data_IF_167395019406
#
_entry.id   IF_167395019406
#
_cell.length_a   1.000
_cell.length_b   1.000
_cell.length_c   1.000
_cell.angle_alpha   90.00
_cell.angle_beta   90.00
_cell.angle_gamma   90.00
#
_symmetry.space_group_name_H-M   'P 1'
#
loop_
_entity.id
_entity.type
_entity.pdbx_description
1 polymer ?
#
# COMPACT_ATOMS: atom_id res chain seq x y z
N UNK A 1 27.96 -2.58 30.47
CA UNK A 1 27.74 -4.09 30.79
C UNK A 1 27.10 -4.82 29.41
N UNK A 2 27.51 -5.34 28.60
CA UNK A 2 26.73 -5.33 27.24
C UNK A 2 26.61 -7.03 27.34
N UNK A 3 25.01 -6.98 26.97
CA UNK A 3 24.29 -8.62 26.55
C UNK A 3 24.09 -8.94 25.38
N UNK A 4 25.14 -9.46 25.03
CA UNK A 4 25.17 -10.24 24.11
C UNK A 4 23.78 -11.23 23.94
N UNK A 5 22.72 -11.01 22.73
CA UNK A 5 21.86 -12.16 22.52
C UNK A 5 22.39 -12.92 21.67
N UNK A 6 21.86 -14.35 22.54
CA UNK A 6 22.80 -15.43 22.02
C UNK A 6 21.91 -16.11 20.99
N UNK A 7 22.16 -16.12 19.69
CA UNK A 7 21.19 -17.12 18.69
C UNK A 7 21.92 -18.04 18.59
N UNK A 8 21.48 -19.33 18.46
CA UNK A 8 21.28 -20.82 19.26
C UNK A 8 21.73 -21.43 17.51
N UNK A 9 22.79 -22.07 17.13
CA UNK A 9 22.63 -22.86 15.82
C UNK A 9 21.41 -23.27 15.31
N UNK A 10 21.22 -23.32 13.94
CA UNK A 10 20.79 -24.52 12.98
C UNK A 10 21.85 -24.53 12.23
N UNK A 11 21.76 -26.32 12.10
CA UNK A 11 22.80 -27.12 10.88
C UNK A 11 22.77 -26.22 10.17
N UNK A 12 24.03 -26.70 8.66
CA UNK A 12 24.62 -26.64 8.06
C UNK A 12 23.78 -27.97 7.43
N UNK A 13 22.94 -28.06 6.10
CA UNK A 13 23.01 -28.97 4.83
C UNK A 13 23.91 -28.96 4.21
N UNK A 14 24.74 -29.97 3.63
CA UNK A 14 26.09 -29.87 2.59
C UNK A 14 25.31 -29.93 1.40
N UNK A 15 25.50 -28.78 0.59
CA UNK A 15 24.92 -29.21 -1.00
C UNK A 15 25.87 -30.03 -1.60
N UNK A 16 25.54 -31.48 -1.94
CA UNK A 16 26.29 -32.29 -3.07
C UNK A 16 25.54 -32.39 -4.41
N UNK A 17 26.76 -31.70 -5.14
CA UNK A 17 26.96 -31.29 -6.91
C UNK A 17 27.30 -32.46 -7.20
N UNK A 18 26.47 -33.80 -7.94
CA UNK A 18 26.89 -34.67 -8.52
C UNK A 18 27.26 -34.23 -10.23
N UNK A 19 28.12 -34.17 -10.55
CA UNK A 19 28.33 -34.31 -12.00
C UNK A 19 28.33 -34.93 -12.50
N UNK A 20 27.82 -35.14 -13.60
CA UNK A 20 27.46 -36.15 -14.99
C UNK A 20 28.10 -35.66 -16.32
N UNK A 21 28.99 -36.05 -16.50
CA UNK A 21 29.77 -37.04 -17.85
C UNK A 21 29.22 -36.05 -18.96
N UNK A 22 30.55 -35.20 -19.72
CA UNK A 22 30.69 -34.76 -20.80
C UNK A 22 30.10 -36.07 -22.04
N UNK A 23 29.23 -35.84 -22.91
CA UNK A 23 29.28 -36.60 -24.58
C UNK A 23 29.77 -34.85 -25.38
N UNK A 24 31.13 -35.14 -26.21
CA UNK A 24 31.08 -34.09 -26.89
C UNK A 24 30.69 -35.01 -28.22
N UNK A 25 30.05 -33.67 -29.10
CA UNK A 25 30.41 -34.16 -30.18
C UNK A 25 29.97 -32.88 -31.53
N UNK A 26 31.17 -31.86 -31.66
CA UNK A 26 30.66 -30.69 -32.04
C UNK A 26 30.09 -30.93 -34.00
N UNK A 27 29.88 -29.39 -34.03
CA UNK A 27 30.31 -28.51 -35.59
C UNK A 27 30.20 -27.15 -35.47
N UNK A 28 30.85 -26.72 -35.69
CA UNK A 28 31.50 -25.01 -36.13
C UNK A 28 30.32 -23.95 -36.06
N UNK A 29 30.76 -22.72 -35.37
CA UNK A 29 30.57 -21.62 -35.25
C UNK A 29 30.70 -20.82 -36.34
N UNK A 30 29.86 -20.12 -37.10
CA UNK A 30 29.86 -18.87 -38.00
C UNK A 30 28.68 -17.98 -37.23
N UNK A 31 29.26 -16.51 -36.76
CA UNK A 31 28.61 -15.98 -36.50
C UNK A 31 27.34 -15.28 -37.72
N UNK A 32 26.41 -15.03 -36.59
CA UNK A 32 25.09 -13.80 -37.46
C UNK A 32 25.10 -13.10 -35.99
N UNK A 33 24.66 -11.90 -36.49
CA UNK A 33 24.35 -10.40 -35.47
C UNK A 33 22.86 -10.82 -35.46
N UNK A 34 22.10 -10.96 -34.56
CA UNK A 34 20.72 -10.65 -34.15
C UNK A 34 20.00 -9.46 -34.36
N UNK A 35 19.74 -9.24 -35.73
CA UNK A 35 18.80 -8.34 -35.91
C UNK A 35 17.69 -8.06 -35.83
N UNK A 36 16.74 -7.79 -34.69
CA UNK A 36 15.61 -7.68 -33.94
C UNK A 36 15.20 -6.74 -35.02
N UNK A 37 14.35 -7.98 -35.75
CA UNK A 37 13.12 -7.46 -36.44
C UNK A 37 11.69 -7.20 -36.35
N UNK A 38 11.62 -5.89 -36.27
CA UNK A 38 10.25 -4.99 -35.76
C UNK A 38 9.27 -6.43 -37.07
N UNK A 39 8.22 -6.74 -36.27
CA UNK A 39 6.90 -6.94 -37.06
C UNK A 39 6.25 -5.91 -37.10
N UNK A 40 6.33 -5.51 -38.22
CA UNK A 40 5.05 -4.03 -38.53
C UNK A 40 4.13 -5.33 -39.17
N UNK A 41 2.57 -5.28 -38.51
CA UNK A 41 1.83 -6.38 -38.73
C UNK A 41 1.34 -5.42 -40.55
N UNK A 42 1.56 -5.57 -41.50
CA UNK A 42 0.96 -5.32 -42.92
C UNK A 42 -0.63 -6.09 -42.87
N UNK A 43 -1.24 -4.94 -42.96
CA UNK A 43 -2.74 -4.76 -43.58
C UNK A 43 -2.78 -5.47 -45.11
N UNK A 44 -2.92 -6.83 -44.97
CA UNK A 44 -3.39 -7.52 -45.61
C UNK A 44 -4.66 -7.44 -45.90
N UNK A 45 -5.22 -6.53 -46.90
CA UNK A 45 -6.64 -6.91 -47.75
C UNK A 45 -7.10 -7.94 -47.85
N UNK A 46 -7.75 -8.42 -46.86
CA UNK A 46 -8.71 -9.67 -47.56
C UNK A 46 -9.47 -9.83 -48.51
N UNK A 47 -8.55 -10.50 -49.55
CA UNK A 47 -9.52 -10.38 -50.64
C UNK A 47 -10.97 -11.06 -50.38
N UNK A 48 -11.76 -10.73 -51.46
CA UNK A 48 -13.39 -10.87 -51.47
C UNK A 48 -13.38 -12.58 -51.58
N UNK A 49 -14.11 -12.88 -50.54
CA UNK A 49 -15.11 -14.51 -51.36
C UNK A 49 -15.93 -13.65 -51.42
N UNK A 50 -16.29 -14.26 -53.30
CA UNK A 50 -17.15 -14.34 -53.84
C UNK A 50 -18.26 -14.89 -53.34
N UNK A 51 -19.38 -14.02 -52.85
CA UNK A 51 -20.69 -14.70 -51.92
C UNK A 51 -21.50 -15.40 -53.19
N UNK A 52 -21.82 -16.59 -52.96
CA UNK A 52 -22.97 -17.37 -53.77
C UNK A 52 -23.81 -16.89 -53.71
N UNK A 53 -24.62 -17.26 -54.74
CA UNK A 53 -26.07 -16.42 -55.64
C UNK A 53 -26.97 -16.60 -54.52
N UNK A 54 -26.93 -17.31 -53.88
CA UNK A 54 -28.27 -17.82 -52.33
C UNK A 54 -27.81 -16.93 -51.06
N UNK A 55 -27.22 -15.71 -51.25
CA UNK A 55 -26.81 -15.21 -49.96
C UNK A 55 -27.90 -13.51 -49.82
N UNK A 56 -28.30 -13.57 -51.11
CA UNK A 56 -28.73 -12.02 -51.05
C UNK A 56 -30.77 -12.27 -50.79
N UNK A 57 -30.84 -14.04 -51.32
CA UNK A 57 -32.51 -13.99 -50.89
C UNK A 57 -32.68 -14.29 -49.35
N UNK A 58 -31.97 -14.54 -48.73
CA UNK A 58 -32.15 -14.69 -47.00
C UNK A 58 -31.63 -13.17 -46.55
N UNK A 59 -32.35 -12.04 -46.43
CA UNK A 59 -31.92 -10.84 -45.27
C UNK A 59 -30.82 -11.05 -44.18
N UNK A 60 -29.69 -11.67 -44.38
CA UNK A 60 -28.74 -11.47 -43.56
C UNK A 60 -27.63 -10.29 -43.62
N UNK A 61 -28.33 -8.77 -43.10
CA UNK A 61 -27.66 -7.63 -42.76
C UNK A 61 -26.18 -8.38 -42.09
N UNK A 62 -24.70 -8.69 -42.41
CA UNK A 62 -23.97 -8.62 -42.22
C UNK A 62 -23.70 -7.29 -41.54
N UNK A 63 -23.60 -7.24 -39.91
CA UNK A 63 -22.93 -6.00 -39.41
C UNK A 63 -21.86 -5.71 -39.68
N UNK A 64 -21.43 -5.38 -41.22
CA UNK A 64 -20.14 -4.55 -40.78
C UNK A 64 -20.09 -3.65 -39.51
N UNK A 65 -19.52 -3.87 -38.24
CA UNK A 65 -18.83 -2.84 -37.68
C UNK A 65 -17.76 -1.84 -38.52
N UNK A 66 -18.13 -0.38 -38.56
CA UNK A 66 -16.92 0.21 -39.44
C UNK A 66 -15.57 0.23 -38.72
N UNK A 67 -14.52 0.32 -39.82
CA UNK A 67 -13.32 0.22 -39.21
C UNK A 67 -13.11 1.35 -37.88
N UNK A 68 -12.30 1.25 -37.02
CA UNK A 68 -11.94 1.61 -35.83
C UNK A 68 -11.66 3.37 -36.12
N UNK A 69 -11.22 3.77 -36.92
CA UNK A 69 -11.09 5.15 -37.66
C UNK A 69 -12.55 6.31 -37.82
N UNK A 70 -13.73 5.33 -38.18
CA UNK A 70 -14.96 5.97 -37.95
C UNK A 70 -15.65 5.92 -36.94
N UNK A 71 -16.38 6.85 -36.51
CA UNK A 71 -17.08 7.01 -35.70
C UNK A 71 -18.41 5.53 -35.99
N UNK A 72 -18.52 5.58 -34.90
CA UNK A 72 -19.60 4.26 -34.72
C UNK A 72 -20.89 4.45 -34.57
N UNK A 73 -21.80 4.23 -35.39
CA UNK A 73 -23.34 4.89 -35.81
C UNK A 73 -24.12 5.18 -34.90
N UNK A 74 -25.14 6.04 -35.10
CA UNK A 74 -25.76 6.04 -33.62
C UNK A 74 -25.33 5.80 -32.07
N UNK A 75 -24.13 6.00 -31.82
CA UNK A 75 -23.76 6.69 -30.54
C UNK A 75 -23.54 7.88 -30.10
N UNK A 76 -24.61 8.34 -29.28
CA UNK A 76 -24.73 9.59 -28.62
C UNK A 76 -23.25 9.96 -27.88
N UNK A 77 -22.35 10.80 -27.80
CA UNK A 77 -21.95 11.38 -26.79
C UNK A 77 -22.52 12.43 -26.01
N UNK A 78 -22.51 12.51 -24.24
CA UNK A 78 -22.64 13.43 -23.50
C UNK A 78 -21.47 14.45 -23.53
N UNK A 79 -21.78 15.49 -23.37
CA UNK A 79 -20.92 16.64 -23.46
C UNK A 79 -20.08 16.44 -21.94
N UNK A 80 -18.81 16.99 -21.79
CA UNK A 80 -18.23 16.87 -20.52
C UNK A 80 -18.36 18.34 -20.14
N UNK A 81 -18.29 18.92 -18.68
CA UNK A 81 -18.28 20.40 -18.53
C UNK A 81 -16.76 20.76 -18.69
N UNK A 82 -16.50 21.68 -19.07
CA UNK A 82 -14.95 22.41 -19.03
C UNK A 82 -14.46 22.94 -17.60
N UNK A 83 -15.84 22.94 -16.80
CA UNK A 83 -15.07 23.18 -14.88
C UNK A 83 -16.33 22.31 -14.33
N UNK A 84 -15.84 21.96 -13.20
CA UNK A 84 -16.45 21.28 -12.29
C UNK A 84 -16.35 21.33 -11.05
N UNK A 85 -16.80 22.28 -10.64
CA UNK A 85 -16.55 22.69 -8.76
C UNK A 85 -16.07 21.86 -8.29
N UNK A 86 -15.26 21.65 -7.32
CA UNK A 86 -14.66 20.86 -6.16
C UNK A 86 -15.46 20.47 -5.13
N UNK A 87 -15.91 19.08 -4.86
CA UNK A 87 -16.84 18.95 -4.44
C UNK A 87 -16.34 18.50 -2.72
N UNK A 88 -17.13 19.26 -1.73
CA UNK A 88 -17.14 19.08 -0.77
C UNK A 88 -17.57 17.64 0.11
N UNK A 89 -16.44 16.95 1.19
CA UNK A 89 -16.22 16.03 1.84
C UNK A 89 -17.95 16.25 2.52
N UNK A 90 -18.82 15.08 2.34
CA UNK A 90 -19.90 15.79 3.52
C UNK A 90 -19.59 14.22 4.43
N UNK A 91 -20.03 14.55 5.77
CA UNK A 91 -19.90 13.58 6.55
C UNK A 91 -21.09 13.38 7.96
N UNK A 92 -21.71 11.99 8.04
CA UNK A 92 -22.71 12.17 8.56
C UNK A 92 -22.37 10.59 9.61
N UNK A 93 -22.85 11.10 10.90
CA UNK A 93 -22.44 10.45 12.40
C UNK A 93 -23.58 9.48 12.60
N UNK A 94 -23.51 8.09 12.46
CA UNK A 94 -25.22 7.11 12.32
C UNK A 94 -25.26 7.57 13.96
N UNK A 95 -26.30 7.17 14.71
CA UNK A 95 -26.87 7.31 15.75
C UNK A 95 -26.08 6.16 16.89
N UNK A 96 -25.55 4.97 16.98
CA UNK A 96 -24.88 4.25 16.62
C UNK A 96 -23.41 4.28 16.97
N UNK A 97 -22.91 5.14 16.10
CA UNK A 97 -21.51 6.15 16.26
C UNK A 97 -20.53 5.61 15.04
N UNK A 98 -20.72 4.92 14.13
CA UNK A 98 -20.25 4.19 12.70
C UNK A 98 -20.42 5.69 11.57
N UNK A 99 -19.60 6.20 11.16
CA UNK A 99 -19.36 7.60 10.07
C UNK A 99 -19.51 6.93 8.66
N UNK A 100 -20.39 7.66 7.97
CA UNK A 100 -20.54 7.71 6.36
C UNK A 100 -19.89 8.93 6.23
N UNK A 101 -18.98 8.78 5.43
CA UNK A 101 -18.10 10.25 4.30
C UNK A 101 -18.41 9.44 3.45
N UNK A 102 -18.82 10.75 2.21
CA UNK A 102 -18.68 11.03 0.96
C UNK A 102 -17.91 12.00 0.56
N UNK A 103 -17.80 12.00 -1.19
CA UNK A 103 -17.34 13.21 -1.77
C UNK A 103 -17.76 12.50 -3.38
N UNK A 104 -18.78 14.01 -4.05
CA UNK A 104 -19.31 13.51 -5.15
C UNK A 104 -18.11 14.21 -6.46
N UNK A 105 -18.11 13.25 -7.46
CA UNK A 105 -17.05 14.07 -8.44
C UNK A 105 -17.48 13.31 -9.71
N UNK A 106 -17.38 14.11 -10.68
CA UNK A 106 -16.96 13.67 -12.15
C UNK A 106 -16.58 12.38 -13.10
N UNK A 107 -15.91 12.09 -12.21
CA UNK A 107 -15.54 10.44 -12.88
C UNK A 107 -16.66 9.56 -12.59
N UNK A 108 -16.38 8.61 -13.94
CA UNK A 108 -17.80 7.52 -13.70
C UNK A 108 -16.99 6.29 -12.64
N UNK A 109 -16.12 6.71 -12.17
CA UNK A 109 -16.15 5.18 -11.24
C UNK A 109 -16.01 5.58 -9.59
N UNK A 110 -16.76 4.65 -9.06
CA UNK A 110 -16.63 5.29 -7.86
C UNK A 110 -15.30 4.07 -6.98
N UNK A 111 -15.08 5.01 -5.42
CA UNK A 111 -14.04 3.74 -5.03
C UNK A 111 -14.60 3.98 -3.64
N UNK A 112 -15.24 3.16 -2.80
CA UNK A 112 -15.81 3.21 -1.55
C UNK A 112 -14.86 1.85 -0.69
N UNK A 113 -14.71 2.65 0.41
CA UNK A 113 -13.63 1.82 1.44
C UNK A 113 -13.84 1.59 2.88
N UNK A 114 -14.06 0.53 2.92
CA UNK A 114 -14.59 0.71 5.26
C UNK A 114 -13.48 0.34 5.24
N UNK A 115 -12.79 1.48 6.57
CA UNK A 115 -11.85 1.54 7.36
C UNK A 115 -12.25 1.50 8.89
N UNK A 116 -11.59 0.59 9.28
CA UNK A 116 -11.67 0.36 10.83
C UNK A 116 -10.33 0.47 11.28
N UNK A 117 -10.73 1.38 12.65
CA UNK A 117 -9.76 1.74 13.68
C UNK A 117 -9.18 0.64 14.44
N UNK A 118 -8.47 -0.64 13.57
CA UNK A 118 -8.12 -1.62 14.22
C UNK A 118 -6.56 -2.55 13.44
N UNK A 119 -6.03 -3.06 14.65
CA UNK A 119 -4.84 -3.39 13.87
C UNK A 119 -3.88 -4.67 14.69
N UNK A 120 -2.71 -4.75 14.53
CA UNK A 120 -1.64 -5.27 15.15
C UNK A 120 -1.41 -4.83 17.01
N UNK A 121 -1.36 -3.30 16.88
CA UNK A 121 -2.06 -2.78 17.63
C UNK A 121 -3.04 -3.60 19.15
N UNK A 122 -4.06 -3.79 18.73
CA UNK A 122 -4.88 -4.33 19.31
C UNK A 122 -5.10 -6.13 19.48
N UNK A 123 -3.66 -6.56 19.01
CA UNK A 123 -3.63 -7.93 19.11
C UNK A 123 -3.03 -7.99 20.66
N UNK A 124 -3.54 -9.23 20.78
CA UNK A 124 -3.06 -9.84 22.33
C UNK A 124 -1.80 -10.90 22.15
N UNK A 125 -1.16 -11.79 23.17
CA UNK A 125 -0.49 -12.61 22.89
C UNK A 125 -1.14 -13.41 22.38
N UNK A 126 -2.45 -14.46 22.58
CA UNK A 126 -3.34 -14.93 22.04
C UNK A 126 -3.82 -15.17 20.17
N UNK A 127 -3.77 -13.64 20.20
CA UNK A 127 -4.39 -13.71 18.88
C UNK A 127 -3.37 -12.45 17.75
N UNK A 128 -1.85 -12.37 17.85
CA UNK A 128 -0.53 -12.20 17.29
C UNK A 128 -1.01 -12.72 15.96
N UNK A 129 -0.73 -11.89 14.89
CA UNK A 129 -1.00 -12.48 13.07
C UNK A 129 -2.29 -12.74 13.07
N UNK A 130 -3.32 -11.89 13.64
CA UNK A 130 -4.99 -12.06 13.49
C UNK A 130 -5.31 -10.98 12.15
N UNK A 131 -4.76 -9.64 12.60
CA UNK A 131 -4.36 -8.62 11.42
C UNK A 131 -4.30 -9.09 9.77
N UNK A 132 -2.91 -9.68 10.17
CA UNK A 132 -2.43 -9.99 8.82
C UNK A 132 -3.25 -11.48 8.20
N UNK A 133 -3.86 -11.75 8.91
CA UNK A 133 -4.69 -13.52 8.77
C UNK A 133 -6.23 -12.99 8.22
N UNK A 134 -6.81 -12.03 9.05
CA UNK A 134 -7.73 -11.35 8.59
C UNK A 134 -7.61 -10.40 7.06
N UNK A 135 -6.92 -9.92 6.67
CA UNK A 135 -6.35 -9.43 5.27
C UNK A 135 -6.72 -10.09 4.46
N UNK A 136 -6.72 -11.47 4.83
CA UNK A 136 -6.32 -12.66 3.69
C UNK A 136 -7.55 -13.49 3.55
N UNK A 137 -8.65 -13.11 4.64
CA UNK A 137 -9.71 -13.99 4.89
C UNK A 137 -11.08 -13.05 4.34
N UNK A 138 -10.59 -11.86 3.98
CA UNK A 138 -11.72 -10.96 3.61
C UNK A 138 -12.39 -11.44 2.34
N UNK A 139 -13.26 -10.82 1.64
CA UNK A 139 -14.20 -11.28 0.80
C UNK A 139 -14.27 -13.15 0.44
N UNK A 140 -13.79 -13.85 1.79
CA UNK A 140 -14.20 -15.10 1.68
C UNK A 140 -15.56 -15.37 2.21
N UNK A 141 -16.07 -16.72 2.19
CA UNK A 141 -17.13 -17.21 2.66
C UNK A 141 -17.93 -16.03 3.69
N UNK A 142 -19.12 -16.02 3.54
CA UNK A 142 -20.23 -14.75 4.81
C UNK A 142 -21.17 -15.55 4.79
N UNK A 143 -21.64 -15.75 6.09
CA UNK A 143 -23.50 -15.71 6.73
C UNK A 143 -23.88 -15.89 5.01
N UNK A 144 -24.31 -14.69 4.01
CA UNK A 144 -25.20 -14.49 2.86
C UNK A 144 -24.54 -15.12 1.99
N UNK A 145 -23.35 -15.20 1.66
CA UNK A 145 -23.16 -15.58 -0.01
C UNK A 145 -21.82 -16.95 0.24
N UNK A 146 -21.18 -17.72 -0.28
CA UNK A 146 -20.25 -18.53 -0.80
C UNK A 146 -18.95 -17.47 -1.20
N UNK A 147 -17.76 -18.17 -1.15
CA UNK A 147 -16.56 -17.48 -1.61
C UNK A 147 -16.44 -17.28 -2.88
N UNK A 148 -17.10 -18.50 -3.26
CA UNK A 148 -17.32 -17.93 -4.99
C UNK A 148 -18.66 -17.26 -5.51
N UNK A 149 -19.60 -17.28 -5.16
CA UNK A 149 -20.60 -16.32 -5.37
C UNK A 149 -19.81 -14.54 -5.46
N UNK A 150 -18.99 -14.22 -3.74
CA UNK A 150 -18.74 -13.30 -4.25
C UNK A 150 -17.83 -12.85 -5.12
N UNK A 151 -16.70 -13.78 -5.36
CA UNK A 151 -15.79 -13.37 -6.89
C UNK A 151 -16.36 -13.35 -8.05
N UNK A 152 -17.78 -14.10 -7.87
CA UNK A 152 -18.64 -14.02 -9.21
C UNK A 152 -19.17 -12.44 -9.42
N UNK A 153 -19.73 -12.09 -8.13
CA UNK A 153 -20.80 -10.89 -8.54
C UNK A 153 -19.75 -9.91 -8.12
N UNK A 154 -17.86 -9.71 -7.81
CA UNK A 154 -17.10 -8.81 -8.05
C UNK A 154 -16.49 -8.61 -9.32
N UNK A 155 -16.76 -10.02 -10.04
CA UNK A 155 -16.05 -9.84 -11.54
C UNK A 155 -17.10 -9.58 -12.87
N UNK A 156 -18.23 -9.71 -12.34
CA UNK A 156 -19.50 -9.77 -13.20
C UNK A 156 -19.86 -8.18 -13.23
N UNK A 157 -19.13 -7.26 -12.05
CA UNK A 157 -19.31 -5.56 -12.47
C UNK A 157 -18.44 -4.94 -13.13
N UNK A 158 -17.24 -6.09 -13.46
CA UNK A 158 -16.01 -5.42 -13.40
C UNK A 158 -14.94 -4.63 -12.54
N UNK A 159 -15.62 -5.20 -11.09
CA UNK A 159 -14.84 -4.55 -9.52
C UNK A 159 -13.52 -5.14 -9.24
N UNK A 160 -13.39 -4.38 -8.68
CA UNK A 160 -11.34 -4.31 -8.02
C UNK A 160 -11.54 -4.26 -6.58
N UNK A 161 -11.48 -5.48 -5.60
CA UNK A 161 -11.09 -5.34 -4.29
C UNK A 161 -9.56 -5.11 -3.19
N UNK A 162 -9.72 -4.94 -2.96
CA UNK A 162 -8.40 -4.72 -2.17
C UNK A 162 -8.40 -4.86 -0.09
N UNK A 163 -8.27 -5.64 0.64
CA UNK A 163 -7.50 -5.47 1.67
C UNK A 163 -6.14 -5.04 2.03
N UNK A 164 -5.68 -3.97 3.60
CA UNK A 164 -5.17 -3.65 3.68
C UNK A 164 -4.84 -3.76 5.02
N UNK A 165 -4.52 -4.53 5.91
CA UNK A 165 -3.88 -4.30 7.88
C UNK A 165 -2.57 -3.64 7.93
N UNK A 166 -2.80 -2.75 8.70
CA UNK A 166 -1.66 -2.14 9.43
C UNK A 166 -1.65 -2.13 10.56
N UNK A 167 -0.48 -1.55 11.40
CA UNK A 167 -0.60 -1.37 12.47
C UNK A 167 -1.81 -0.50 13.37
N UNK A 168 -2.14 -0.23 13.01
CA UNK A 168 -3.27 0.77 13.73
C UNK A 168 -4.62 0.95 12.93
N UNK A 169 -4.71 0.50 11.91
CA UNK A 169 -6.23 0.67 11.05
C UNK A 169 -5.96 -0.86 10.18
N UNK A 170 -7.25 -1.24 9.97
CA UNK A 170 -7.24 -2.14 8.44
C UNK A 170 -8.35 -1.60 7.65
N UNK A 171 -7.96 -1.49 6.41
CA UNK A 171 -8.95 -0.99 5.04
C UNK A 171 -8.84 -2.06 4.14
N UNK A 172 -10.52 -1.69 4.05
CA UNK A 172 -11.15 -2.82 2.81
C UNK A 172 -11.73 -1.67 1.65
N UNK A 173 -11.83 -2.12 0.57
CA UNK A 173 -11.66 -1.04 -0.76
C UNK A 173 -12.45 -1.84 -1.41
N UNK A 174 -13.33 -1.69 -2.28
CA UNK A 174 -14.04 -1.78 -3.70
C UNK A 174 -14.07 -0.40 -4.27
N UNK A 175 -13.60 -1.17 -6.07
CA UNK A 175 -13.58 0.26 -6.84
C UNK A 175 -14.45 -0.91 -7.86
N UNK A 176 -15.31 0.05 -8.30
CA UNK A 176 -16.07 -0.50 -10.22
C UNK A 176 -17.18 1.16 -10.26
N UNK A 177 -17.74 0.64 -11.42
CA UNK A 177 -18.12 1.85 -11.85
C UNK A 177 -19.35 2.52 -10.96
N UNK A 178 -19.54 3.90 -10.99
CA UNK A 178 -20.79 4.48 -10.19
C UNK A 178 -22.12 3.75 -10.39
N UNK A 179 -22.61 3.05 -10.88
CA UNK A 179 -23.70 2.86 -11.33
C UNK A 179 -23.94 1.24 -10.80
N UNK A 180 -23.37 0.86 -10.09
CA UNK A 180 -22.93 -0.50 -9.21
C UNK A 180 -22.97 -0.40 -7.35
N UNK A 181 -22.75 1.43 -6.97
CA UNK A 181 -22.62 1.32 -5.97
C UNK A 181 -23.72 0.20 -4.50
N UNK A 182 -24.81 0.57 -5.19
CA UNK A 182 -25.82 -0.29 -4.58
C UNK A 182 -25.18 -1.54 -4.20
N UNK A 183 -24.58 -2.65 -5.15
CA UNK A 183 -23.84 -3.51 -4.92
C UNK A 183 -22.78 -4.16 -4.26
N UNK A 184 -21.64 -2.73 -4.70
CA UNK A 184 -20.65 -2.50 -3.83
C UNK A 184 -20.33 -2.52 -2.53
N UNK A 185 -21.34 -1.51 -1.93
CA UNK A 185 -21.57 -1.06 -0.47
C UNK A 185 -21.94 -2.56 0.36
N UNK A 186 -22.84 -3.26 -0.42
CA UNK A 186 -23.71 -4.48 0.21
C UNK A 186 -22.44 -5.33 0.50
N UNK A 187 -21.89 -5.87 -0.47
CA UNK A 187 -20.78 -6.76 -0.55
C UNK A 187 -19.70 -6.47 0.26
N UNK A 188 -19.41 -5.11 0.44
CA UNK A 188 -17.99 -4.79 1.33
C UNK A 188 -18.79 -5.05 2.74
N UNK A 189 -19.96 -4.68 3.21
CA UNK A 189 -20.39 -4.51 4.38
C UNK A 189 -20.52 -5.42 4.73
N UNK A 190 -20.72 -6.86 3.99
CA UNK A 190 -21.37 -8.19 4.38
C UNK A 190 -19.78 -8.91 4.37
N UNK A 191 -19.02 -8.73 3.75
CA UNK A 191 -17.78 -9.69 3.62
C UNK A 191 -16.85 -9.05 5.13
N UNK A 192 -17.13 -7.53 5.73
CA UNK A 192 -16.56 -7.35 6.45
C UNK A 192 -17.18 -7.52 8.12
N UNK A 193 -18.54 -7.76 7.96
CA UNK A 193 -19.57 -7.41 9.32
C UNK A 193 -19.66 -9.24 9.77
N UNK A 194 -20.06 -9.87 8.11
CA UNK A 194 -20.70 -10.81 7.85
C UNK A 194 -19.75 -12.22 7.74
N UNK A 195 -18.36 -12.00 7.77
CA UNK A 195 -17.46 -12.63 7.53
C UNK A 195 -17.93 -14.46 8.38
N UNK A 196 -17.52 -15.71 7.72
CA UNK A 196 -17.39 -16.95 8.50
C UNK A 196 -16.11 -17.34 8.28
N UNK A 197 -15.63 -17.91 9.03
CA UNK A 197 -13.88 -18.53 9.09
C UNK A 197 -14.36 -19.74 9.34
N UNK A 198 -14.43 -20.50 7.57
CA UNK A 198 -14.22 -21.77 7.99
C UNK A 198 -12.79 -22.39 8.35
N UNK A 199 -12.88 -23.64 9.14
CA UNK A 199 -11.31 -24.24 9.05
C UNK A 199 -10.97 -24.51 7.66
N UNK A 200 -11.68 -24.79 6.62
CA UNK A 200 -10.44 -25.55 5.45
C UNK A 200 -10.10 -24.10 4.65
N UNK A 201 -10.86 -22.98 4.88
CA UNK A 201 -10.12 -21.50 4.46
C UNK A 201 -9.31 -21.02 4.77
N UNK A 202 -9.53 -21.43 6.15
CA UNK A 202 -8.27 -20.74 7.14
C UNK A 202 -7.09 -21.32 6.66
N UNK A 203 -7.10 -23.01 6.95
CA UNK A 203 -5.99 -23.72 6.61
C UNK A 203 -5.59 -23.25 5.45
N UNK A 204 -6.37 -23.55 4.08
CA UNK A 204 -5.93 -23.05 3.13
C UNK A 204 -4.96 -21.43 2.97
N UNK A 205 -5.32 -20.50 3.73
CA UNK A 205 -4.71 -19.36 3.81
C UNK A 205 -3.59 -19.53 4.43
N UNK A 206 -3.50 -19.90 5.75
CA UNK A 206 -2.21 -20.33 6.53
C UNK A 206 -1.30 -21.18 5.74
N UNK A 207 -1.37 -21.71 5.10
CA UNK A 207 -0.26 -22.48 4.01
C UNK A 207 -0.08 -21.29 3.01
N UNK A 208 -0.49 -20.38 2.49
CA UNK A 208 -0.17 -19.03 2.00
C UNK A 208 0.53 -18.16 3.01
N UNK A 209 0.26 -17.93 3.93
CA UNK A 209 0.93 -17.02 4.93
C UNK A 209 2.42 -17.74 5.32
N UNK A 210 2.49 -18.84 5.51
CA UNK A 210 3.58 -19.76 6.25
C UNK A 210 4.26 -19.50 4.46
N UNK A 211 4.14 -19.72 3.06
CA UNK A 211 5.08 -19.76 1.84
C UNK A 211 5.51 -18.24 1.79
N UNK A 212 4.36 -17.18 2.02
CA UNK A 212 5.03 -15.78 1.94
C UNK A 212 6.13 -15.41 3.39
N UNK A 213 5.87 -15.75 4.33
CA UNK A 213 7.07 -15.48 5.30
C UNK A 213 8.24 -16.64 4.45
N UNK A 214 8.34 -17.50 3.95
CA UNK A 214 9.42 -17.84 3.93
C UNK A 214 10.00 -17.29 2.38
N UNK A 215 9.24 -16.52 2.03
CA UNK A 215 10.27 -15.37 0.87
C UNK A 215 10.28 -13.79 1.21
N UNK A 216 9.99 -13.86 2.73
CA UNK A 216 10.27 -12.52 3.12
C UNK A 216 11.70 -12.14 3.38
N UNK A 217 12.38 -13.40 3.24
CA UNK A 217 14.03 -12.95 3.11
C UNK A 217 14.49 -12.02 1.87
N UNK A 218 13.70 -12.58 1.13
CA UNK A 218 14.03 -12.07 -0.36
C UNK A 218 13.71 -10.37 -0.68
N UNK A 219 12.52 -9.91 0.57
CA UNK A 219 12.35 -8.40 1.06
C UNK A 219 13.35 -7.76 1.99
N UNK A 220 14.13 -7.46 1.91
CA UNK A 220 15.12 -7.41 3.33
C UNK A 220 14.08 -5.89 3.71
N UNK A 221 13.91 -4.69 3.26
CA UNK A 221 13.26 -3.69 3.52
C UNK A 221 12.00 -3.58 4.31
N UNK A 222 11.30 -4.97 3.78
CA UNK A 222 9.57 -5.34 5.26
C UNK A 222 10.44 -5.62 6.73
N UNK A 223 11.80 -6.65 6.31
CA UNK A 223 12.23 -7.38 7.25
C UNK A 223 12.92 -6.61 7.91
N UNK A 224 13.44 -5.26 7.78
CA UNK A 224 14.31 -4.03 8.24
C UNK A 224 13.45 -3.11 9.46
N UNK A 225 11.80 -2.82 8.68
CA UNK A 225 11.18 -2.14 9.05
C UNK A 225 10.26 -2.65 10.20
N UNK A 226 9.94 -4.39 10.03
CA UNK A 226 9.16 -5.13 11.29
C UNK A 226 10.44 -4.76 12.64
N UNK A 227 11.74 -4.99 11.89
CA UNK A 227 12.77 -5.54 12.84
C UNK A 227 13.02 -4.03 13.80
N UNK A 228 13.10 -2.84 13.13
CA UNK A 228 12.76 -1.68 13.70
C UNK A 228 11.89 -1.02 14.52
N UNK A 229 10.64 -1.72 14.21
CA UNK A 229 9.35 -1.41 15.05
C UNK A 229 9.33 -2.62 16.31
N UNK A 230 10.50 -3.13 16.26
CA UNK A 230 9.96 -5.13 17.13
C UNK A 230 11.42 -3.85 18.19
N UNK A 231 12.46 -3.28 18.05
CA UNK A 231 13.66 -2.83 18.54
C UNK A 231 13.25 -1.39 19.46
N UNK A 232 12.50 -0.46 18.54
CA UNK A 232 11.47 0.60 18.79
C UNK A 232 11.15 1.27 19.87
N UNK A 233 10.48 0.03 19.98
CA UNK A 233 8.83 0.16 20.94
C UNK A 233 8.94 -0.94 22.17
N UNK A 234 8.07 -0.56 22.77
CA UNK A 234 7.31 -1.35 24.23
C UNK A 234 6.06 -1.40 23.98
N UNK A 235 5.13 -2.73 23.88
CA UNK A 235 3.66 -2.30 24.06
C UNK A 235 3.30 -2.81 22.76
N UNK A 236 2.04 -1.71 22.48
CA UNK A 236 1.23 -2.35 21.25
C UNK A 236 2.14 -2.22 19.77
N UNK A 237 3.18 -1.38 19.33
CA UNK A 237 3.52 -0.78 18.53
C UNK A 237 4.57 -1.78 18.15
N UNK A 238 4.98 -2.34 19.32
CA UNK A 238 6.23 -3.62 18.77
C UNK A 238 5.53 -4.53 18.72
N UNK A 239 4.21 -5.25 18.49
CA UNK A 239 3.49 -6.42 17.90
C UNK A 239 4.26 -6.09 16.38
N UNK A 240 4.05 -7.14 16.16
CA UNK A 240 4.52 -7.78 14.86
C UNK A 240 3.40 -8.06 13.59
N UNK A 241 3.46 -7.00 12.95
CA UNK A 241 2.30 -7.36 11.61
C UNK A 241 2.46 -8.27 11.12
N UNK A 242 3.53 -9.12 10.37
CA UNK A 242 3.80 -10.09 10.25
C UNK A 242 3.93 -11.37 11.42
N UNK A 243 3.01 -12.06 10.78
CA UNK A 243 2.73 -13.52 11.83
C UNK A 243 4.09 -14.52 11.58
N UNK A 244 4.33 -14.59 12.88
CA UNK A 244 5.46 -15.57 12.90
C UNK A 244 5.29 -16.77 12.60
N UNK A 245 6.07 -17.33 12.28
CA UNK A 245 5.74 -18.99 12.15
C UNK A 245 5.07 -19.93 13.18
N UNK A 246 5.79 -18.96 15.20
CA UNK A 246 5.08 -20.23 15.68
C UNK A 246 3.37 -19.37 15.70
N UNK A 247 2.96 -18.42 15.41
CA UNK A 247 2.13 -17.59 15.46
C UNK A 247 0.98 -18.62 14.88
N UNK A 248 1.90 -18.91 13.56
CA UNK A 248 0.76 -18.89 12.20
C UNK A 248 0.43 -20.66 12.51
N UNK A 249 1.32 -21.50 13.45
CA UNK A 249 0.19 -22.91 14.24
C UNK A 249 -0.44 -22.63 15.05
N UNK A 250 -0.61 -21.59 15.45
CA UNK A 250 -2.04 -20.88 16.80
C UNK A 250 -3.34 -20.63 15.78
N UNK A 251 -3.16 -19.57 14.96
CA UNK A 251 -4.41 -19.10 14.57
C UNK A 251 -5.25 -19.86 14.31
N UNK A 252 -6.90 -19.77 14.47
CA UNK A 252 -7.30 -20.89 13.99
C UNK A 252 -9.04 -19.91 13.78
N UNK A 253 -10.01 -20.39 13.52
CA UNK A 253 -11.25 -19.29 13.12
C UNK A 253 -12.17 -18.92 14.62
N UNK A 254 -11.79 -19.67 15.73
CA UNK A 254 -12.35 -18.87 16.98
C UNK A 254 -11.76 -17.53 17.35
N UNK A 255 -10.19 -17.66 17.44
CA UNK A 255 -9.40 -16.71 17.28
C UNK A 255 -9.94 -15.34 16.70
N UNK A 256 -9.95 -15.90 15.04
CA UNK A 256 -10.29 -14.50 14.15
C UNK A 256 -11.92 -14.26 14.57
N UNK A 257 -12.46 -14.81 15.41
CA UNK A 257 -13.70 -14.58 15.13
C UNK A 257 -14.27 -13.65 16.64
N UNK A 258 -13.57 -14.57 18.11
CA UNK A 258 -13.13 -13.18 19.36
C UNK A 258 -12.53 -11.87 19.21
N UNK A 259 -11.12 -12.14 17.99
CA UNK A 259 -10.68 -10.53 17.84
C UNK A 259 -11.61 -9.72 16.85
N UNK A 260 -12.62 -10.47 16.01
CA UNK A 260 -13.39 -9.76 15.15
C UNK A 260 -14.69 -8.57 16.05
N UNK A 261 -15.13 -9.54 16.54
CA UNK A 261 -16.35 -9.26 17.73
C UNK A 261 -15.67 -8.67 18.48
N UNK A 262 -14.67 -8.31 19.39
CA UNK A 262 -13.97 -7.49 20.00
C UNK A 262 -13.56 -5.96 19.61
N UNK A 263 -12.95 -5.95 18.06
CA UNK A 263 -12.66 -4.93 17.58
C UNK A 263 -13.61 -4.28 16.49
N UNK A 264 -14.04 -4.82 15.77
CA UNK A 264 -15.05 -4.18 14.38
C UNK A 264 -16.56 -3.63 15.21
N UNK A 265 -16.37 -2.83 15.86
CA UNK A 265 -17.85 -2.08 16.41
C UNK A 265 -17.80 -0.84 15.58
N UNK A 266 -19.34 -0.02 15.56
CA UNK A 266 -19.84 0.55 15.55
C UNK A 266 -19.12 1.85 15.72
N UNK A 267 -18.48 2.60 16.78
CA UNK A 267 -17.44 3.30 16.73
C UNK A 267 -16.05 3.74 15.96
N UNK A 268 -15.75 2.24 15.50
CA UNK A 268 -14.67 2.05 15.03
C UNK A 268 -14.46 2.21 13.68
N UNK A 269 -15.74 2.37 13.40
CA UNK A 269 -16.30 1.70 11.68
C UNK A 269 -16.39 2.91 10.71
N UNK A 270 -15.62 3.25 9.83
CA UNK A 270 -15.50 5.07 8.51
C UNK A 270 -15.64 4.25 7.74
N UNK A 271 -17.29 4.22 6.80
CA UNK A 271 -17.57 4.19 5.55
C UNK A 271 -16.89 4.96 4.61
N UNK A 272 -16.13 5.44 3.91
CA UNK A 272 -15.77 6.29 2.94
C UNK A 272 -16.10 5.80 1.08
N UNK A 273 -16.47 7.29 0.61
CA UNK A 273 -16.71 6.65 -0.47
C UNK A 273 -16.83 8.08 -1.42
N UNK A 274 -15.66 7.93 -2.65
CA UNK A 274 -15.16 8.86 -3.75
C UNK A 274 -16.44 8.11 -4.59
N UNK A 275 -16.82 9.30 -5.71
CA UNK A 275 -17.53 9.79 -6.71
C UNK A 275 -19.03 9.05 -6.36
N UNK A 276 -19.40 9.24 -5.40
CA UNK A 276 -20.81 8.60 -4.73
C UNK A 276 -21.64 9.59 -4.19
N UNK A 277 -23.06 9.93 -4.36
CA UNK A 277 -23.97 11.27 -3.80
C UNK A 277 -24.37 10.65 -2.31
N UNK A 278 -23.85 11.50 -1.77
CA UNK A 278 -24.13 11.49 -0.21
C UNK A 278 -25.46 10.49 0.15
N UNK A 279 -26.29 11.39 0.17
CA UNK A 279 -27.83 10.49 -0.09
C UNK A 279 -28.01 9.38 -0.96
N UNK A 280 -27.68 9.41 -1.57
CA UNK A 280 -27.74 7.77 -1.74
C UNK A 280 -26.75 7.03 -1.19
N UNK A 281 -25.49 7.17 -0.89
CA UNK A 281 -24.67 6.10 -0.22
C UNK A 281 -25.28 6.13 1.30
N UNK A 282 -25.95 7.03 2.03
CA UNK A 282 -26.83 7.21 2.78
C UNK A 282 -27.60 6.06 3.17
N UNK A 283 -29.17 6.15 2.38
CA UNK A 283 -29.75 5.21 1.89
C UNK A 283 -29.52 4.29 1.90
N UNK A 284 -28.63 3.40 1.18
CA UNK A 284 -28.25 2.09 1.54
C UNK A 284 -27.03 1.35 2.89
N UNK A 285 -26.05 2.34 3.23
CA UNK A 285 -25.34 2.37 3.90
C UNK A 285 -26.19 2.43 5.49
N UNK A 286 -27.03 2.70 5.43
CA UNK A 286 -27.76 2.87 7.10
C UNK A 286 -27.98 1.77 7.54
N UNK A 287 -29.40 1.38 6.42
CA UNK A 287 -29.82 0.03 7.08
C UNK A 287 -28.91 -1.25 7.16
N UNK A 288 -27.51 -1.36 7.21
CA UNK A 288 -26.18 -2.35 6.76
C UNK A 288 -25.82 -1.81 7.90
N UNK A 289 -25.73 -0.58 8.48
CA UNK A 289 -24.54 -0.49 9.80
C UNK A 289 -25.45 -0.06 10.68
N UNK A 290 -26.30 0.56 10.56
CA UNK A 290 -27.36 0.67 12.05
C UNK A 290 -27.69 -0.18 13.28
N UNK A 291 -27.72 -1.32 13.10
CA UNK A 291 -28.05 -2.46 14.22
C UNK A 291 -26.53 -3.01 14.80
N UNK A 292 -25.30 -2.51 14.33
CA UNK A 292 -23.97 -2.89 15.10
C UNK A 292 -24.40 -2.35 16.46
N UNK A 293 -23.84 -2.99 17.19
CA UNK A 293 -23.64 -2.61 18.74
C UNK A 293 -23.45 -1.41 18.86
N UNK A 294 -23.43 -0.38 19.79
CA UNK A 294 -23.01 1.10 20.19
C UNK A 294 -22.24 0.21 21.63
N UNK A 295 -21.06 0.03 21.37
CA UNK A 295 -19.65 -0.38 22.46
C UNK A 295 -19.13 0.74 22.41
N UNK A 296 -18.77 1.54 23.80
CA UNK A 296 -17.49 2.24 23.89
C UNK A 296 -16.42 2.00 23.21
N UNK A 297 -15.94 2.78 22.75
CA UNK A 297 -14.58 3.23 22.35
C UNK A 297 -13.39 2.74 23.52
N UNK A 298 -12.94 1.50 22.55
CA UNK A 298 -11.87 0.56 24.14
C UNK A 298 -10.78 1.76 24.42
N UNK A 299 -10.12 1.83 25.34
CA UNK A 299 -8.80 2.64 25.60
C UNK A 299 -7.96 2.20 24.43
N UNK A 300 -7.07 3.26 23.62
CA UNK A 300 -6.20 2.87 22.45
C UNK A 300 -4.74 2.19 23.45
N UNK A 301 -4.08 1.13 22.91
CA UNK A 301 -3.18 0.30 23.27
C UNK A 301 -2.32 1.22 23.70
N UNK A 302 -1.51 1.26 24.88
CA UNK A 302 -0.16 2.20 24.50
C UNK A 302 1.14 1.48 24.60
N UNK A 303 1.82 2.24 23.51
CA UNK A 303 2.95 2.00 23.33
C UNK A 303 3.73 3.05 24.00
N UNK A 304 5.26 2.31 24.31
CA UNK A 304 6.54 3.33 24.82
C UNK A 304 7.32 3.25 24.09
N UNK A 305 7.77 4.44 23.18
CA UNK A 305 9.73 5.02 22.79
C UNK A 305 10.41 4.92 24.39
N UNK A 306 11.25 4.79 23.51
CA UNK A 306 12.49 5.22 24.55
C UNK A 306 12.16 7.24 25.06
N UNK A 307 11.25 7.34 24.39
CA UNK A 307 10.85 9.08 23.94
C UNK A 307 9.90 9.65 23.20
N UNK A 308 8.53 10.27 23.50
CA UNK A 308 7.40 10.88 22.95
C UNK A 308 8.01 11.83 21.96
N UNK A 309 7.99 11.64 20.56
CA UNK A 309 7.96 12.74 19.82
C UNK A 309 7.28 12.96 18.34
N UNK A 310 6.80 13.25 18.32
CA UNK A 310 5.44 13.49 17.36
C UNK A 310 5.90 14.90 16.33
N UNK A 311 6.46 15.50 15.37
CA UNK A 311 6.39 16.65 14.81
C UNK A 311 6.08 16.53 13.04
N UNK A 312 5.37 17.44 12.61
CA UNK A 312 4.75 17.63 11.21
C UNK A 312 5.74 17.27 10.75
N UNK A 313 6.87 18.26 10.98
CA UNK A 313 7.99 18.21 10.12
C UNK A 313 8.48 17.12 9.86
N UNK A 314 8.71 15.91 10.38
CA UNK A 314 9.39 14.75 9.57
C UNK A 314 8.88 14.47 8.37
N UNK A 315 8.13 14.83 7.45
CA UNK A 315 7.86 14.61 6.19
C UNK A 315 8.46 15.43 5.57
N UNK A 316 8.87 16.51 6.04
CA UNK A 316 10.01 17.37 5.49
C UNK A 316 10.99 17.15 4.73
N UNK A 317 11.74 16.87 6.53
CA UNK A 317 12.79 16.07 6.56
C UNK A 317 13.18 14.76 5.33
N UNK A 318 11.68 13.84 5.86
CA UNK A 318 12.18 12.56 4.99
C UNK A 318 12.33 13.25 3.22
N UNK A 319 11.14 14.19 2.76
CA UNK A 319 11.79 14.86 1.25
C UNK A 319 12.89 15.25 1.00
N UNK A 320 13.22 16.28 2.59
CA UNK A 320 14.43 16.97 2.48
C UNK A 320 15.55 16.00 1.94
N UNK A 321 15.90 14.55 2.69
CA UNK A 321 17.02 14.12 2.74
C UNK A 321 16.66 13.03 1.59
N UNK A 322 15.42 12.56 1.24
CA UNK A 322 15.41 11.82 0.34
C UNK A 322 16.02 10.46 -0.24
N UNK A 323 16.86 10.29 -1.28
CA UNK A 323 17.56 9.17 -1.69
C UNK A 323 16.32 8.23 -2.36
N UNK A 324 17.02 6.47 -2.83
CA UNK A 324 16.83 5.65 -3.98
C UNK A 324 17.70 5.04 -3.90
N UNK A 325 17.34 3.82 -4.92
CA UNK A 325 18.53 3.06 -5.39
C UNK A 325 19.37 3.77 -6.40
N UNK A 326 20.94 3.43 -6.21
CA UNK A 326 21.88 3.53 -7.18
C UNK A 326 21.55 2.76 -8.95
N UNK A 327 20.63 2.34 -8.81
CA UNK A 327 20.57 1.67 -10.48
C UNK A 327 18.90 2.40 -10.92
N UNK A 328 17.77 3.07 -9.97
CA UNK A 328 16.49 3.25 -10.77
C UNK A 328 17.16 4.08 -12.14
N UNK A 329 16.45 3.31 -12.73
CA UNK A 329 16.54 4.41 -14.05
C UNK A 329 15.44 4.89 -14.65
N UNK A 330 14.74 5.64 -13.43
CA UNK A 330 13.92 6.74 -13.68
C UNK A 330 14.41 8.31 -13.93
N UNK A 331 13.48 8.65 -15.18
CA UNK A 331 14.37 9.73 -15.07
C UNK A 331 13.93 10.83 -14.08
N UNK A 332 14.56 12.45 -14.80
CA UNK A 332 14.08 13.78 -13.77
C UNK A 332 12.86 13.89 -12.89
N UNK A 333 12.91 14.34 -11.59
CA UNK A 333 12.06 14.08 -10.86
C UNK A 333 11.69 13.31 -9.89
N UNK A 334 12.38 11.90 -10.10
CA UNK A 334 12.29 11.12 -8.90
C UNK A 334 13.42 11.37 -7.56
N UNK A 335 13.88 12.20 -7.63
CA UNK A 335 14.30 12.80 -6.05
C UNK A 335 15.98 12.55 -6.56
N UNK A 336 16.67 12.93 -7.46
CA UNK A 336 18.14 12.57 -7.94
C UNK A 336 18.60 13.69 -7.37
N UNK A 337 17.91 14.89 -6.84
CA UNK A 337 19.10 16.34 -6.81
C UNK A 337 18.65 16.25 -4.70
N UNK A 338 18.08 14.93 -3.95
CA UNK A 338 17.90 15.55 -2.89
C UNK A 338 19.19 15.20 -2.17
N UNK A 339 19.49 15.09 -0.54
CA UNK A 339 20.51 15.71 -0.15
C UNK A 339 21.34 14.22 -0.06
N UNK A 340 20.74 13.61 -0.02
CA UNK A 340 21.13 11.90 0.55
C UNK A 340 21.85 11.42 -1.31
N UNK A 341 20.81 11.55 -2.21
CA UNK A 341 21.47 11.02 -3.72
C UNK A 341 23.04 11.96 -4.09
N UNK A 342 23.04 13.33 -3.63
CA UNK A 342 23.81 13.99 -4.09
C UNK A 342 25.04 13.46 -2.93
N UNK A 343 25.03 13.52 -1.69
CA UNK A 343 26.37 13.46 -1.25
C UNK A 343 26.80 12.53 -1.30
N UNK A 344 25.40 10.86 -1.12
CA UNK A 344 26.14 9.40 -0.53
C UNK A 344 26.20 8.91 -2.57
N UNK A 345 25.26 9.06 -3.04
CA UNK A 345 24.85 7.91 -4.23
C UNK A 345 25.70 8.53 -4.98
N UNK A 346 26.15 10.02 -5.26
CA UNK A 346 26.80 10.14 -6.65
C UNK A 346 28.38 9.91 -6.27
N UNK A 347 28.65 10.32 -5.04
CA UNK A 347 30.44 10.23 -4.06
C UNK A 347 30.54 8.75 -3.61
N UNK A 348 29.77 7.53 -3.66
CA UNK A 348 29.86 6.51 -3.08
C UNK A 348 29.26 5.19 -3.45
N UNK A 349 29.67 5.27 -4.81
CA UNK A 349 29.43 4.09 -5.36
C UNK A 349 29.52 2.55 -5.10
N UNK A 350 29.87 2.06 -3.83
CA UNK A 350 29.76 0.89 -3.04
C UNK A 350 28.35 0.57 -2.32
N UNK A 351 27.58 1.98 -2.44
CA UNK A 351 26.63 1.71 -1.98
C UNK A 351 25.15 1.51 -2.70
N UNK A 352 24.46 0.40 -2.68
CA UNK A 352 23.56 0.09 -3.59
C UNK A 352 22.37 0.82 -3.76
N UNK A 353 21.64 1.11 -2.26
CA UNK A 353 20.19 1.54 -1.99
C UNK A 353 20.82 2.99 -0.65
N UNK A 354 19.94 4.23 -0.71
CA UNK A 354 20.08 4.87 0.60
C UNK A 354 19.41 5.81 0.69
N UNK A 355 17.91 5.54 1.48
CA UNK A 355 17.03 6.73 1.55
C UNK A 355 16.76 6.88 3.07
N UNK A 356 15.86 8.00 3.32
CA UNK A 356 15.36 8.16 4.14
C UNK A 356 13.89 7.84 4.00
N UNK A 357 12.82 7.26 5.59
CA UNK A 357 11.85 7.10 5.98
C UNK A 357 11.47 7.64 6.90
N UNK A 358 9.82 7.61 7.02
CA UNK A 358 9.37 8.20 8.07
C UNK A 358 7.55 6.85 8.27
N UNK A 359 7.74 6.73 9.19
CA UNK A 359 6.48 5.75 9.68
C UNK A 359 5.44 6.80 11.03
N UNK A 360 4.85 7.54 10.62
CA UNK A 360 4.11 8.03 11.50
C UNK A 360 2.45 7.29 11.83
N UNK A 361 2.27 7.61 13.58
CA UNK A 361 1.14 7.08 13.79
C UNK A 361 0.75 8.13 15.22
N UNK A 362 -0.38 7.20 15.52
CA UNK A 362 -1.19 8.68 15.36
C UNK A 362 -0.96 9.59 17.16
N UNK A 363 0.10 8.87 17.91
CA UNK A 363 0.66 9.31 18.90
C UNK A 363 2.31 9.18 19.31
N UNK A 364 2.72 8.96 17.72
CA UNK A 364 3.81 8.30 18.02
C UNK A 364 4.54 8.64 16.23
N UNK A 365 5.86 8.47 15.91
CA UNK A 365 6.31 8.13 14.54
C UNK A 365 7.90 7.81 15.01
N UNK A 366 8.52 7.23 13.92
CA UNK A 366 9.53 6.38 13.45
C UNK A 366 10.22 7.37 12.58
N UNK A 367 11.65 7.91 12.34
CA UNK A 367 12.86 8.19 11.22
C UNK A 367 13.68 7.67 10.96
N UNK A 368 14.18 7.25 10.22
CA UNK A 368 15.71 6.90 10.18
C UNK A 368 15.93 7.08 7.99
N UNK A 369 17.16 5.94 8.62
CA UNK A 369 17.57 6.33 7.03
C UNK A 369 18.09 4.40 7.06
N UNK A 370 17.34 4.20 5.73
CA UNK A 370 18.03 3.28 5.27
C UNK A 370 18.96 2.81 4.53
N UNK A 371 19.82 1.63 4.36
CA UNK A 371 21.30 1.55 3.59
C UNK A 371 21.37 0.39 3.13
N UNK A 372 21.53 -0.37 1.60
CA UNK A 372 22.16 -1.63 1.47
C UNK A 372 23.49 -1.48 0.80
N UNK A 373 24.16 -1.97 1.44
CA UNK A 373 25.83 -1.42 0.78
C UNK A 373 26.19 -3.44 0.73
N UNK A 374 27.36 -3.49 0.02
CA UNK A 374 28.38 -4.38 0.39
C UNK A 374 29.24 -4.74 1.80
N UNK A 375 29.17 -6.18 2.25
CA UNK A 375 29.71 -6.24 3.69
C UNK A 375 31.09 -5.51 4.16
N UNK A 376 31.69 -4.87 3.05
CA UNK A 376 33.26 -3.97 3.90
C UNK A 376 32.89 -2.87 4.08
N UNK A 377 31.39 -2.38 3.69
CA UNK A 377 31.56 -1.10 3.37
C UNK A 377 30.30 -0.35 4.56
N UNK A 378 29.95 -1.54 5.57
CA UNK A 378 29.02 -1.69 6.21
C UNK A 378 29.55 -0.53 7.31
N UNK A 379 30.70 -0.42 8.08
CA UNK A 379 30.98 0.80 8.99
C UNK A 379 30.89 2.19 8.89
N UNK A 380 31.47 2.27 7.09
CA UNK A 380 31.40 3.70 6.36
C UNK A 380 29.90 3.86 5.90
N UNK A 381 28.92 3.05 5.69
CA UNK A 381 27.54 3.51 5.30
C UNK A 381 26.97 4.05 6.29
N UNK A 382 27.06 3.35 7.80
CA UNK A 382 26.89 4.10 9.34
C UNK A 382 27.24 5.46 9.55
N UNK A 383 29.09 5.51 9.73
CA UNK A 383 29.65 7.07 9.14
C UNK A 383 28.59 8.48 8.68
N UNK A 384 28.17 7.42 7.75
CA UNK A 384 27.85 8.64 6.42
C UNK A 384 26.01 8.79 6.72
N UNK A 385 25.64 7.77 7.51
CA UNK A 385 24.26 8.27 7.80
C UNK A 385 24.04 9.14 8.98
N UNK A 386 24.99 9.09 9.99
CA UNK A 386 25.18 9.77 11.18
C UNK A 386 25.89 11.39 11.13
N UNK A 387 26.68 11.28 9.89
CA UNK A 387 26.73 12.41 9.14
C UNK A 387 25.80 13.02 8.89
N UNK A 388 25.07 12.88 7.67
CA UNK A 388 24.12 13.71 7.13
C UNK A 388 22.87 13.48 8.09
N UNK A 389 22.43 13.12 9.16
CA UNK A 389 21.48 13.43 9.93
C UNK A 389 22.29 14.43 11.07
N UNK A 390 23.39 14.19 11.50
CA UNK A 390 23.79 15.77 11.80
C UNK A 390 23.88 16.87 11.74
N UNK A 391 24.24 16.83 10.20
CA UNK A 391 24.18 18.05 8.87
C UNK A 391 22.84 18.68 8.97
N UNK A 392 21.55 17.74 9.21
CA UNK A 392 20.28 18.54 8.82
C UNK A 392 20.36 18.71 10.55
N UNK A 393 20.97 18.44 11.53
CA UNK A 393 20.62 19.40 12.73
C UNK A 393 21.64 20.30 13.28
N UNK A 394 22.60 20.36 12.22
CA UNK A 394 23.37 21.30 12.32
C UNK A 394 22.64 22.81 11.87
N UNK A 395 22.61 24.43 12.46
CA UNK A 395 22.29 25.14 11.79
C UNK A 395 23.20 25.55 10.61
N UNK A 396 22.24 26.18 9.75
CA UNK A 396 23.26 26.51 8.41
C UNK A 396 23.73 25.65 7.41
N UNK A 397 23.50 24.07 7.76
CA UNK A 397 24.16 23.16 7.07
C UNK A 397 23.09 22.92 5.38
N UNK A 398 21.77 23.23 5.84
CA UNK A 398 20.43 23.05 5.01
C UNK A 398 20.11 24.79 3.91
N UNK A 399 20.39 24.75 3.05
CA UNK A 399 20.45 25.71 2.56
C UNK A 399 19.07 26.54 2.13
N UNK A 400 18.55 26.93 2.03
CA UNK A 400 17.35 27.79 1.63
C UNK A 400 16.44 27.11 0.17
N UNK A 401 17.52 26.89 -0.93
CA UNK A 401 17.16 26.78 -2.17
C UNK A 401 16.81 24.82 -1.74
N UNK A 402 17.52 23.99 -1.04
CA UNK A 402 17.12 23.01 -0.68
C UNK A 402 15.55 22.30 -0.05
N UNK A 403 15.21 23.48 0.76
CA UNK A 403 14.28 23.51 1.69
C UNK A 403 13.02 24.00 0.72
N UNK A 404 13.14 25.25 -0.47
CA UNK A 404 12.37 25.48 -1.16
C UNK A 404 11.63 23.77 -1.97
N UNK A 405 12.79 23.20 -2.61
CA UNK A 405 12.74 22.13 -3.65
C UNK A 405 12.18 21.19 -3.09
N UNK A 406 12.22 20.91 -1.26
CA UNK A 406 11.48 19.92 -0.49
C UNK A 406 10.37 20.34 -0.40
N UNK A 407 9.81 21.50 -0.41
CA UNK A 407 8.23 21.79 0.17
C UNK A 407 7.95 21.76 -1.11
N UNK A 408 8.15 21.97 -2.41
CA UNK A 408 7.48 21.72 -3.76
C UNK A 408 7.14 20.75 -4.14
N UNK A 409 8.08 19.87 -3.95
CA UNK A 409 8.16 18.39 -4.36
C UNK A 409 7.12 17.61 -3.32
N UNK A 410 7.11 17.80 -2.19
CA UNK A 410 5.91 17.32 -0.74
C UNK A 410 4.85 17.93 -1.41
N UNK A 411 4.28 19.03 -1.85
CA UNK A 411 3.00 19.23 -2.16
C UNK A 411 2.67 18.76 -3.87
N UNK A 412 4.01 19.02 -4.93
CA UNK A 412 3.63 18.15 -5.48
C UNK A 412 3.74 16.41 -5.83
N UNK A 413 4.21 15.75 -4.50
CA UNK A 413 3.60 14.37 -4.21
C UNK A 413 2.02 14.70 -3.68
N UNK A 414 1.44 15.20 -2.86
CA UNK A 414 0.26 14.72 -1.88
C UNK A 414 -0.25 14.50 -3.34
N UNK A 415 -0.09 16.35 -4.11
CA UNK A 415 -1.34 16.55 -4.91
C UNK A 415 -1.19 15.81 -5.94
N UNK A 416 -0.41 15.19 -6.37
CA UNK A 416 -0.30 14.01 -7.35
C UNK A 416 -0.79 12.57 -6.86
N UNK A 417 -0.46 12.27 -5.69
CA UNK A 417 -1.16 11.29 -5.26
C UNK A 417 -2.72 11.04 -5.09
N UNK A 418 -3.11 12.49 -5.02
CA UNK A 418 -4.74 12.69 -4.99
C UNK A 418 -5.14 13.05 -6.06
N UNK A 419 -5.65 12.26 -6.91
CA UNK A 419 -5.85 12.83 -8.43
C UNK A 419 -7.39 13.40 -8.16
N UNK A 420 -8.29 13.19 -6.88
CA UNK A 420 -9.27 13.83 -6.61
C UNK A 420 -9.08 14.89 -5.61
N UNK A 421 -10.12 15.95 -5.37
CA UNK A 421 -9.23 17.21 -4.33
C UNK A 421 -10.29 17.22 -3.29
N UNK A 422 -9.80 17.99 -2.31
CA UNK A 422 -9.75 18.71 -0.71
C UNK A 422 -10.27 17.75 -0.18
N UNK A 423 -10.06 18.28 1.38
CA UNK A 423 -9.24 19.66 2.29
C UNK A 423 -7.81 19.77 2.17
N UNK A 424 -7.01 19.79 1.16
CA UNK A 424 -5.51 20.16 1.74
C UNK A 424 -5.24 21.41 2.01
N UNK A 425 -6.02 22.36 1.93
CA UNK A 425 -5.74 24.28 2.22
C UNK A 425 -4.85 24.34 3.57
N UNK A 426 -5.39 23.38 4.48
CA UNK A 426 -4.61 23.82 5.65
C UNK A 426 -3.12 22.73 5.83
N UNK A 427 -2.93 21.66 4.83
CA UNK A 427 -1.66 20.88 4.65
C UNK A 427 -0.74 21.66 4.29
N UNK A 428 -1.48 21.93 2.52
CA UNK A 428 -0.82 23.31 1.57
C UNK A 428 -0.07 24.53 2.55
N UNK A 429 -0.50 25.09 3.65
CA UNK A 429 -0.71 26.08 4.72
C UNK A 429 0.45 25.95 5.41
N UNK A 430 0.39 24.79 6.57
CA UNK A 430 1.67 24.26 7.27
C UNK A 430 2.59 23.67 6.17
N UNK A 431 2.39 23.24 5.35
CA UNK A 431 3.95 23.11 4.51
C UNK A 431 4.85 24.29 3.72
N UNK A 432 3.95 25.36 3.19
CA UNK A 432 4.23 26.83 2.83
C UNK A 432 5.28 27.55 4.53
N UNK A 433 4.56 27.30 5.59
CA UNK A 433 4.94 27.86 6.83
C UNK A 433 6.30 27.08 7.36
N UNK A 434 6.70 26.10 6.90
CA UNK A 434 7.62 25.46 7.68
C UNK A 434 8.95 26.37 6.76
N UNK A 435 10.23 26.29 8.07
CA UNK A 435 11.17 27.61 8.06
C UNK A 435 12.70 26.69 8.43
N UNK A 436 13.53 26.83 7.85
CA UNK A 436 14.96 26.15 8.54
C UNK A 436 15.11 25.88 9.91
N UNK A 437 14.64 27.25 10.73
CA UNK A 437 14.55 27.19 11.96
C UNK A 437 13.39 25.68 12.58
N UNK A 438 12.32 25.65 11.90
CA UNK A 438 11.75 24.49 12.22
C UNK A 438 12.78 23.23 12.12
N UNK A 439 12.68 23.11 10.69
CA UNK A 439 13.59 22.09 10.71
C UNK A 439 14.99 21.39 11.28
N UNK A 440 15.77 22.34 11.87
CA UNK A 440 17.37 22.28 12.17
C UNK A 440 16.66 22.13 14.19
N UNK A 441 15.28 22.23 14.82
CA UNK A 441 15.06 22.32 16.02
C UNK A 441 14.41 20.78 16.25
N UNK A 442 13.50 20.83 15.16
CA UNK A 442 12.89 19.04 14.75
C UNK A 442 14.10 17.89 14.86
N UNK A 443 15.11 18.78 13.85
CA UNK A 443 16.28 17.20 14.08
C UNK A 443 16.97 16.99 15.03
N UNK A 444 16.94 18.46 15.56
CA UNK A 444 18.20 18.23 16.85
C UNK A 444 16.88 17.47 18.06
N UNK A 445 15.62 17.81 18.22
CA UNK A 445 14.74 16.97 18.89
C UNK A 445 14.52 15.25 18.77
N UNK A 446 15.12 14.70 17.09
CA UNK A 446 15.02 13.68 16.64
C UNK A 446 15.94 12.76 17.32
N UNK A 447 17.39 14.11 17.10
CA UNK A 447 18.76 13.22 17.52
C UNK A 447 18.98 13.16 18.73
N UNK A 448 18.12 14.37 19.42
CA UNK A 448 18.02 14.10 21.55
C UNK A 448 18.18 12.32 21.46
N UNK A 449 16.78 11.97 21.03
CA UNK A 449 16.53 10.49 21.45
C UNK A 449 17.07 9.33 21.18
N UNK A 450 16.85 8.25 22.42
CA UNK A 450 17.91 7.11 21.88
C UNK A 450 17.82 6.30 20.34
N UNK A 451 19.05 6.32 19.95
CA UNK A 451 19.48 5.56 18.82
C UNK A 451 18.75 4.17 18.47
N UNK A 452 17.71 3.65 17.64
CA UNK A 452 16.94 2.37 16.72
C UNK A 452 18.10 2.06 15.67
N UNK A 453 18.96 0.62 16.11
CA UNK A 453 19.30 0.20 15.03
C UNK A 453 18.80 -1.09 14.73
N UNK A 454 18.68 -1.48 13.63
CA UNK A 454 18.82 -2.85 12.51
C UNK A 454 19.22 -3.56 11.81
N UNK A 455 19.87 -4.16 11.79
CA UNK A 455 20.52 -4.90 10.10
C UNK A 455 20.10 -6.89 10.18
#
# INVERSE_FOLDING_TARGET
MSIRATFSRMAAVPNKIETLGSSKNGIKDRGRIFAIAARFASTDVAERSSGGFFSWLAGESSSQIPPLNFPIPCVTLPPLPDYVEPCKTKITTLPNGAKIASETSTSHVASIGLYVDCGSVYETPSSFGATHLLERMTFKTTKNRSRLRIVCEIEAIGGSVMASGSREQIRYTYDALKTYMPEMVEVLIDSVRNAIFLDWEINEHLKKVKAELGELSNNPQDLLLEAIHSAAYYGALANPLIASESTINRLNGTILEEFVVANYTSSRMVLAASGVEHEELLSIAEPLLSDLPKVPRLEEPKSYMMEENISADQIHRCMLMGGGGSFSAGGPGKGVHSRLYLNVLNNFQQIESFSAFNSIYNHTSIFGIHATTGLESISKAIDLAARELLGVATPGQVDLVELDRAKESTKSAVVMNRESREPIEHFLKVVNEVTLKDITSSAQKIISSPLTMAS
#
